data_IF_620937047801
#
_entry.id   IF_620937047801
#
_cell.length_a   1.000
_cell.length_b   1.000
_cell.length_c   1.000
_cell.angle_alpha   90.00
_cell.angle_beta   90.00
_cell.angle_gamma   90.00
#
_symmetry.space_group_name_H-M   'P 1'
#
loop_
_entity.id
_entity.type
_entity.pdbx_description
1 polymer ?
#
# COMPACT_ATOMS: atom_id res chain seq x y z
N UNK A 1 -19.69 29.69 31.56
CA UNK A 1 -19.97 28.41 31.02
C UNK A 1 -19.84 28.50 29.82
N UNK A 2 -19.13 26.81 29.50
CA UNK A 2 -18.71 26.58 28.21
C UNK A 2 -20.08 26.66 27.23
N UNK A 3 -20.51 26.97 26.16
CA UNK A 3 -21.20 27.04 25.37
C UNK A 3 -21.97 25.91 24.93
N UNK A 4 -22.62 24.60 25.42
CA UNK A 4 -23.37 23.64 24.78
C UNK A 4 -23.73 23.59 23.44
N UNK A 5 -23.08 22.90 22.48
CA UNK A 5 -23.73 23.15 21.13
C UNK A 5 -24.50 22.30 20.22
N UNK A 6 -25.73 22.32 20.41
CA UNK A 6 -26.16 20.90 19.77
C UNK A 6 -26.64 21.00 18.28
N UNK A 7 -26.15 20.22 17.42
CA UNK A 7 -25.86 20.25 15.96
C UNK A 7 -27.32 19.99 15.31
N UNK A 8 -27.44 21.22 14.40
CA UNK A 8 -28.33 20.80 13.70
C UNK A 8 -28.33 20.14 12.43
N UNK A 9 -27.05 19.24 11.92
CA UNK A 9 -27.28 18.34 11.00
C UNK A 9 -26.87 17.52 11.40
N UNK A 10 -27.86 15.98 10.61
CA UNK A 10 -27.44 14.70 10.64
C UNK A 10 -26.37 14.23 10.06
N UNK A 11 -25.68 15.10 10.04
CA UNK A 11 -23.84 14.32 9.72
C UNK A 11 -23.49 13.47 10.35
N UNK A 12 -22.83 12.04 10.12
CA UNK A 12 -22.42 11.35 10.64
C UNK A 12 -23.03 10.97 12.16
N UNK A 13 -24.41 10.86 12.18
CA UNK A 13 -25.43 10.01 13.17
C UNK A 13 -25.00 8.65 13.01
N UNK A 14 -25.08 8.31 11.22
CA UNK A 14 -25.26 7.08 10.84
C UNK A 14 -23.87 6.33 11.64
N UNK A 15 -24.10 4.73 11.82
CA UNK A 15 -23.56 3.61 12.25
C UNK A 15 -21.90 3.59 11.17
N UNK A 16 -21.14 3.33 11.74
CA UNK A 16 -19.62 2.59 10.83
C UNK A 16 -19.98 1.70 9.98
N UNK A 17 -20.96 0.43 10.22
CA UNK A 17 -21.19 -0.77 9.43
C UNK A 17 -22.51 -0.02 8.70
N UNK A 18 -23.31 0.81 8.92
CA UNK A 18 -24.52 1.38 7.67
C UNK A 18 -23.59 1.67 6.81
N UNK A 19 -22.89 2.23 7.05
CA UNK A 19 -21.72 3.30 5.91
C UNK A 19 -21.33 2.34 5.27
N UNK A 20 -20.46 1.20 5.84
CA UNK A 20 -19.58 0.13 4.76
C UNK A 20 -20.48 -0.71 4.16
N UNK A 21 -22.09 -0.88 4.71
CA UNK A 21 -22.98 -1.93 3.52
C UNK A 21 -23.39 -0.45 2.37
N UNK A 22 -23.55 0.26 2.94
CA UNK A 22 -24.15 1.45 1.71
C UNK A 22 -22.50 1.28 0.78
N UNK A 23 -21.47 1.38 1.39
CA UNK A 23 -20.34 1.69 0.28
C UNK A 23 -20.28 0.29 -0.41
N UNK A 24 -20.42 -0.89 -0.04
CA UNK A 24 -20.37 -2.26 -0.86
C UNK A 24 -21.36 -2.13 -1.83
N UNK A 25 -22.61 -1.65 -1.65
CA UNK A 25 -23.67 -1.35 -2.81
C UNK A 25 -23.73 -1.11 -3.80
N UNK A 26 -22.78 0.13 -3.17
CA UNK A 26 -21.92 1.26 -4.48
C UNK A 26 -20.79 0.49 -5.34
N UNK A 27 -20.69 -0.27 -4.83
CA UNK A 27 -18.84 -1.12 -5.36
C UNK A 27 -19.70 -1.94 -6.34
N UNK A 28 -20.84 -2.82 -5.76
CA UNK A 28 -21.65 -3.39 -6.21
C UNK A 28 -22.47 -3.19 -7.78
N UNK A 29 -22.49 -2.14 -8.24
CA UNK A 29 -22.97 -1.14 -9.02
C UNK A 29 -24.06 -0.71 -8.91
N UNK A 30 -24.67 -0.50 -7.85
CA UNK A 30 -25.97 0.63 -8.19
C UNK A 30 -25.20 2.23 -7.79
N UNK A 31 -26.01 3.48 -7.86
CA UNK A 31 -26.03 4.36 -8.52
C UNK A 31 -25.82 4.89 -6.78
N UNK A 32 -24.89 6.08 -7.04
CA UNK A 32 -24.90 6.18 -5.48
C UNK A 32 -26.17 7.27 -5.09
N UNK A 33 -26.70 7.76 -6.14
CA UNK A 33 -27.85 8.63 -5.79
C UNK A 33 -29.11 7.44 -5.35
N UNK A 34 -29.20 6.39 -5.90
CA UNK A 34 -30.14 5.57 -5.48
C UNK A 34 -29.90 4.87 -3.87
N UNK A 35 -28.79 4.76 -3.80
CA UNK A 35 -27.85 4.23 -2.11
C UNK A 35 -28.43 5.35 -1.27
N UNK A 36 -28.05 6.28 -1.78
CA UNK A 36 -28.02 7.54 -0.83
C UNK A 36 -29.60 7.94 -0.57
N UNK A 37 -30.55 7.70 -1.40
CA UNK A 37 -32.26 7.73 -1.32
C UNK A 37 -32.91 6.62 -0.47
N UNK A 38 -32.26 5.52 -0.50
CA UNK A 38 -32.39 3.99 -0.24
C UNK A 38 -32.49 4.04 1.11
N UNK A 39 -30.92 4.86 1.87
CA UNK A 39 -30.69 4.41 3.13
C UNK A 39 -30.64 5.68 4.03
N UNK A 40 -30.76 6.60 3.38
CA UNK A 40 -31.65 7.85 3.57
C UNK A 40 -30.15 8.72 4.19
N UNK A 41 -29.15 8.89 3.30
CA UNK A 41 -27.55 8.76 3.31
C UNK A 41 -27.49 10.46 2.72
N UNK A 42 -27.02 11.38 3.28
CA UNK A 42 -26.64 12.21 2.32
C UNK A 42 -25.89 12.39 1.18
N UNK A 43 -26.07 12.16 -0.22
CA UNK A 43 -25.04 12.07 -1.30
C UNK A 43 -23.60 12.62 -1.13
N UNK A 44 -23.47 13.69 -0.87
CA UNK A 44 -22.18 13.82 0.13
C UNK A 44 -21.46 13.14 0.64
N UNK A 45 -21.97 13.05 1.84
CA UNK A 45 -21.40 11.79 2.67
C UNK A 45 -21.11 10.61 2.34
N UNK A 46 -21.63 9.68 1.18
CA UNK A 46 -21.28 8.61 1.21
C UNK A 46 -20.60 8.66 -0.06
N UNK A 47 -20.53 9.70 -0.87
CA UNK A 47 -19.62 9.61 -1.79
C UNK A 47 -18.06 9.67 -1.50
N UNK A 48 -18.06 11.09 -0.44
CA UNK A 48 -16.77 11.05 0.20
C UNK A 48 -16.00 9.40 1.06
N UNK A 49 -17.07 9.29 1.59
CA UNK A 49 -17.24 7.88 1.88
C UNK A 49 -16.49 6.99 1.12
N UNK A 50 -17.31 6.53 -0.23
CA UNK A 50 -17.37 5.61 -1.07
C UNK A 50 -15.66 5.96 -2.12
N UNK A 51 -15.39 7.32 -2.15
CA UNK A 51 -14.39 7.82 -2.39
C UNK A 51 -12.83 7.63 -1.91
N UNK A 52 -13.21 7.56 -0.77
CA UNK A 52 -11.77 7.55 0.40
C UNK A 52 -11.70 6.17 0.71
N UNK A 53 -12.57 5.13 0.53
CA UNK A 53 -12.46 3.59 0.57
C UNK A 53 -11.71 3.29 -0.52
N UNK A 54 -10.28 2.85 0.34
CA UNK A 54 -8.89 1.99 -0.66
C UNK A 54 -10.01 1.04 -1.39
N UNK A 55 -10.97 0.70 -1.33
CA UNK A 55 -11.33 -1.10 -1.52
C UNK A 55 -11.62 -0.31 -3.14
N UNK A 56 -12.51 0.72 -3.12
CA UNK A 56 -13.14 1.16 -4.51
C UNK A 56 -11.99 1.19 -5.42
N UNK A 57 -10.21 1.51 -5.09
CA UNK A 57 -8.96 1.94 -5.70
C UNK A 57 -8.44 0.62 -5.79
N UNK A 58 -9.17 -0.38 -5.45
CA UNK A 58 -8.53 -1.83 -5.99
C UNK A 58 -8.37 -2.54 -7.70
N UNK A 59 -7.33 -2.17 -8.22
CA UNK A 59 -7.29 -2.50 -9.44
C UNK A 59 -6.80 -4.00 -9.78
N UNK A 60 -6.10 -4.58 -9.11
CA UNK A 60 -5.71 -5.85 -8.56
C UNK A 60 -7.05 -6.88 -7.95
N UNK A 61 -7.10 -7.83 -8.63
CA UNK A 61 -7.98 -9.52 -7.43
C UNK A 61 -7.26 -9.43 -6.84
N UNK A 62 -7.66 -9.69 -5.59
CA UNK A 62 -7.22 -10.27 -4.15
C UNK A 62 -6.12 -11.43 -4.52
N UNK A 63 -6.13 -11.92 -5.08
CA UNK A 63 -4.93 -13.30 -5.52
C UNK A 63 -3.78 -12.81 -6.25
N UNK A 64 -3.73 -11.76 -7.58
CA UNK A 64 -2.25 -10.91 -8.01
C UNK A 64 -2.21 -10.10 -7.06
N UNK A 65 -2.90 -9.35 -6.43
CA UNK A 65 -2.48 -8.96 -5.21
C UNK A 65 -1.31 -9.32 -4.26
N UNK A 66 -1.30 -10.46 -4.39
CA UNK A 66 -1.07 -11.24 -3.05
C UNK A 66 0.10 -11.64 -3.32
N UNK A 67 0.18 -12.15 -4.78
CA UNK A 67 1.66 -12.48 -5.58
C UNK A 67 2.09 -11.52 -6.10
N UNK A 68 2.19 -10.37 -6.03
CA UNK A 68 2.61 -9.49 -5.91
C UNK A 68 3.20 -9.01 -5.04
N UNK A 69 3.03 -9.14 -4.20
CA UNK A 69 3.46 -8.16 -2.63
C UNK A 69 4.02 -10.22 -1.94
N UNK A 70 3.76 -11.05 -2.30
CA UNK A 70 4.85 -12.26 -2.14
C UNK A 70 6.26 -12.07 -2.83
N UNK A 71 6.16 -11.74 -4.04
CA UNK A 71 7.54 -11.46 -4.62
C UNK A 71 7.85 -10.33 -4.38
N UNK A 72 7.61 -8.26 -3.72
CA UNK A 72 8.13 -7.83 -3.35
C UNK A 72 8.84 -8.04 -2.30
N UNK A 73 8.39 -9.50 -0.93
CA UNK A 73 8.75 -9.26 0.17
C UNK A 73 10.26 -10.38 -0.01
N UNK A 74 10.09 -11.27 -1.46
CA UNK A 74 11.37 -11.94 -1.67
C UNK A 74 12.49 -11.01 -2.26
N UNK A 75 11.72 -9.74 -3.04
CA UNK A 75 13.26 -9.13 -3.33
C UNK A 75 13.51 -8.14 -2.47
N UNK A 76 12.95 -7.57 -1.54
CA UNK A 76 13.33 -7.32 0.00
C UNK A 76 14.30 -8.00 0.43
N UNK A 77 14.20 -9.12 0.71
CA UNK A 77 14.88 -10.25 1.54
C UNK A 77 16.20 -10.33 0.84
N UNK A 78 16.22 -10.54 -0.19
CA UNK A 78 17.28 -10.71 -1.19
C UNK A 78 18.23 -9.38 -1.65
N UNK A 79 18.46 -8.67 -0.76
CA UNK A 79 19.27 -6.92 -0.60
C UNK A 79 18.75 -6.43 -1.25
N UNK A 80 17.53 -6.35 -2.31
CA UNK A 80 16.99 -4.92 -3.15
C UNK A 80 16.63 -4.12 -2.50
N UNK A 81 16.67 -3.00 -1.47
CA UNK A 81 16.01 -1.81 -1.06
C UNK A 81 15.19 -1.55 -1.76
N UNK A 82 14.27 -1.61 -2.23
CA UNK A 82 12.89 -1.54 -3.25
C UNK A 82 12.42 -0.24 -2.94
N UNK A 83 12.84 0.87 -3.87
CA UNK A 83 12.17 2.29 -3.35
C UNK A 83 10.63 2.00 -3.57
N UNK A 84 9.83 3.06 -3.19
CA UNK A 84 8.16 3.10 -2.94
C UNK A 84 7.82 3.27 -4.81
N UNK A 85 8.71 3.55 -5.46
CA UNK A 85 8.49 3.55 -6.80
C UNK A 85 8.88 2.76 -7.83
N UNK A 86 9.71 1.76 -7.27
CA UNK A 86 10.27 0.75 -7.70
C UNK A 86 8.65 -0.45 -8.22
N UNK A 87 8.43 -0.05 -6.55
CA UNK A 87 7.24 -1.03 -5.87
C UNK A 87 5.73 -0.65 -7.49
N UNK A 88 6.00 0.71 -7.72
CA UNK A 88 5.22 1.01 -8.20
C UNK A 88 4.95 1.22 -9.49
N UNK A 89 6.38 0.65 -10.21
CA UNK A 89 6.37 0.57 -11.87
C UNK A 89 6.20 -1.14 -12.02
N UNK A 90 6.53 -1.76 -11.06
CA UNK A 90 6.39 -3.23 -11.15
C UNK A 90 4.91 -3.47 -11.29
N UNK A 91 4.12 -3.18 -10.69
CA UNK A 91 2.70 -2.96 -10.29
C UNK A 91 2.15 -2.87 -11.40
N UNK A 92 2.79 -1.33 -12.16
CA UNK A 92 1.90 -1.67 -14.04
C UNK A 92 2.37 -2.14 -14.55
N UNK A 93 3.91 -2.54 -15.10
CA UNK A 93 3.96 -3.96 -15.62
C UNK A 93 3.08 -5.33 -15.30
N UNK A 94 3.13 -5.49 -13.99
CA UNK A 94 2.37 -6.74 -14.05
C UNK A 94 0.96 -5.78 -14.56
N UNK A 95 0.16 -5.06 -14.45
CA UNK A 95 -1.02 -5.24 -14.42
C UNK A 95 -1.26 -5.00 -16.33
N UNK A 96 -0.39 -4.72 -17.40
CA UNK A 96 0.10 -4.57 -18.46
C UNK A 96 0.38 -6.03 -19.01
N UNK A 97 0.87 -6.45 -18.18
CA UNK A 97 1.29 -8.09 -18.76
C UNK A 97 -0.19 -9.13 -18.50
N UNK A 98 -1.03 -8.69 -17.74
CA UNK A 98 -2.01 -9.12 -17.54
C UNK A 98 -3.37 -8.63 -17.70
N UNK A 99 -3.53 -7.94 -18.59
CA UNK A 99 -4.39 -7.03 -19.61
C UNK A 99 -5.66 -6.76 -18.62
N UNK A 100 -5.05 -6.13 -17.56
CA UNK A 100 -5.94 -5.80 -16.57
C UNK A 100 -6.41 -4.18 -16.91
N UNK A 101 -7.66 -3.72 -16.48
CA UNK A 101 -8.15 -2.51 -17.31
C UNK A 101 -7.34 -1.45 -16.48
N UNK A 102 -6.54 -0.83 -16.83
CA UNK A 102 -5.82 0.55 -15.79
C UNK A 102 -6.90 1.79 -16.02
N UNK A 103 -6.95 2.49 -14.51
CA UNK A 103 -7.04 3.48 -14.37
C UNK A 103 -6.44 4.47 -15.18
N UNK A 104 -6.94 5.75 -15.88
CA UNK A 104 -5.97 6.28 -16.76
C UNK A 104 -5.23 7.34 -16.09
N UNK A 105 -5.32 6.97 -14.69
CA UNK A 105 -4.28 7.83 -14.00
C UNK A 105 -2.70 7.40 -13.84
N UNK A 106 -2.94 5.92 -14.14
CA UNK A 106 -1.84 5.03 -14.27
C UNK A 106 -0.74 5.37 -15.54
N UNK A 107 -1.70 5.52 -16.41
CA UNK A 107 -1.02 5.57 -18.14
C UNK A 107 -0.42 7.03 -17.80
N UNK A 108 -1.31 7.93 -17.15
CA UNK A 108 -0.41 9.36 -17.27
C UNK A 108 0.75 9.66 -16.54
N UNK A 109 0.38 8.71 -15.81
CA UNK A 109 1.94 8.89 -14.49
C UNK A 109 2.88 8.12 -14.79
N UNK A 110 2.79 6.75 -15.44
CA UNK A 110 3.56 5.71 -15.71
C UNK A 110 3.71 4.68 -14.35
N UNK A 111 2.89 5.11 -13.40
CA UNK A 111 3.03 4.75 -11.72
C UNK A 111 1.99 3.85 -11.63
N UNK A 112 1.97 3.03 -10.93
CA UNK A 112 1.14 1.90 -10.27
C UNK A 112 0.73 3.29 -8.76
N UNK A 113 -0.86 3.43 -8.57
CA UNK A 113 -0.80 4.45 -7.40
C UNK A 113 -0.79 3.87 -6.13
N UNK A 114 -0.31 4.66 -5.03
CA UNK A 114 0.16 4.32 -3.77
C UNK A 114 -0.30 3.23 -3.03
N UNK A 115 -2.10 3.01 -3.23
CA UNK A 115 -2.94 2.56 -2.48
C UNK A 115 -2.62 1.50 -2.40
N UNK A 116 -1.59 0.19 -3.17
CA UNK A 116 -1.66 -0.90 -3.30
C UNK A 116 -0.30 -1.10 -2.20
N UNK A 117 0.18 -0.21 -2.26
CA UNK A 117 1.82 0.05 -0.65
C UNK A 117 0.89 0.01 0.48
N UNK A 118 0.00 0.98 0.59
CA UNK A 118 -0.81 1.07 1.74
C UNK A 118 -1.73 0.17 2.30
N UNK A 119 -1.94 -0.87 1.41
CA UNK A 119 -2.69 -2.07 2.28
C UNK A 119 -2.32 -3.32 2.37
N UNK A 120 -0.72 -3.49 1.31
CA UNK A 120 -0.08 -4.34 2.47
C UNK A 120 1.27 -3.89 3.43
N UNK A 121 1.18 -2.72 3.63
CA UNK A 121 2.09 -2.22 4.98
C UNK A 121 3.86 -2.72 4.67
N UNK A 122 3.68 -2.38 3.11
CA UNK A 122 5.55 -2.26 3.05
C UNK A 122 6.15 -1.69 3.43
N UNK A 123 6.98 -1.79 4.86
CA UNK A 123 7.90 -1.07 5.05
C UNK A 123 9.16 -1.30 3.87
N UNK A 124 9.24 -0.51 2.94
CA UNK A 124 9.82 -0.43 1.98
C UNK A 124 11.27 0.70 2.75
N UNK A 125 12.27 -0.01 3.07
CA UNK A 125 13.23 0.13 3.81
C UNK A 125 14.08 1.11 2.86
N UNK A 126 14.37 2.07 3.28
CA UNK A 126 15.35 3.25 2.03
C UNK A 126 16.49 2.22 2.44
N UNK A 127 17.52 1.60 1.35
CA UNK A 127 18.34 0.76 1.63
C UNK A 127 19.39 1.72 2.75
N UNK A 128 20.05 1.29 3.56
CA UNK A 128 20.78 2.20 4.03
C UNK A 128 21.72 1.99 3.25
N UNK A 129 22.54 2.98 2.22
CA UNK A 129 23.60 2.03 1.42
C UNK A 129 24.93 1.71 1.91
N UNK A 130 24.63 0.26 1.85
CA UNK A 130 25.93 -0.47 1.36
C UNK A 130 26.83 -0.03 0.32
N UNK A 131 27.43 1.26 1.33
CA UNK A 131 28.60 1.88 0.83
C UNK A 131 29.27 1.00 -0.05
N UNK A 132 29.65 1.08 -1.28
CA UNK A 132 31.02 0.31 -2.09
C UNK A 132 31.91 -0.75 -1.14
N UNK A 133 32.62 0.74 -0.33
CA UNK A 133 33.33 0.43 0.60
C UNK A 133 33.33 -0.94 1.52
N UNK A 134 31.54 -1.45 2.13
CA UNK A 134 30.96 -2.09 3.24
C UNK A 134 30.92 -3.31 2.25
N UNK A 135 30.79 -2.91 1.03
CA UNK A 135 30.69 -4.58 -0.18
C UNK A 135 32.03 -5.38 -0.10
N UNK A 136 32.69 -4.16 -0.85
CA UNK A 136 34.07 -3.98 -1.07
C UNK A 136 35.28 -4.68 0.12
N UNK A 137 35.02 -3.85 1.74
CA UNK A 137 35.31 -4.37 2.69
C UNK A 137 34.96 -5.76 3.29
N UNK A 138 33.70 -6.94 2.81
CA UNK A 138 33.24 -8.15 2.80
C UNK A 138 34.02 -8.91 1.67
N UNK A 139 35.29 -9.11 2.08
CA UNK A 139 36.05 -10.39 1.15
C UNK A 139 36.34 -11.49 1.91
N UNK A 140 37.35 -12.41 1.45
CA UNK A 140 38.28 -12.96 1.97
C UNK A 140 39.14 -13.09 2.39
N UNK A 141 39.77 -12.37 1.98
CA UNK A 141 41.08 -11.76 2.94
C UNK A 141 40.51 -10.89 4.33
N UNK A 142 39.88 -10.06 4.27
CA UNK A 142 39.34 -9.25 5.32
C UNK A 142 38.97 -9.69 6.20
N UNK A 143 37.82 -10.94 5.79
CA UNK A 143 36.77 -11.54 6.79
C UNK A 143 37.92 -12.85 7.36
N UNK A 144 38.89 -13.37 6.97
CA UNK A 144 39.98 -13.92 6.87
C UNK A 144 40.78 -13.46 8.59
N UNK A 145 41.01 -12.30 8.41
CA UNK A 145 42.12 -11.79 9.42
C UNK A 145 41.04 -11.25 10.39
N UNK A 146 40.07 -11.27 10.41
CA UNK A 146 38.99 -10.67 11.29
C UNK A 146 38.58 -11.78 12.34
N UNK A 147 38.47 -13.05 11.67
CA UNK A 147 38.19 -14.34 12.56
C UNK A 147 40.04 -14.73 12.88
N UNK A 148 40.81 -14.66 12.46
CA UNK A 148 42.12 -14.64 12.96
C UNK A 148 42.31 -13.97 14.18
N UNK A 149 42.02 -12.72 14.06
CA UNK A 149 42.18 -12.12 15.48
C UNK A 149 41.45 -12.18 16.51
N UNK A 150 40.09 -12.50 15.98
CA UNK A 150 39.34 -13.00 17.00
C UNK A 150 39.31 -14.57 17.81
N UNK A 151 40.13 -15.52 16.44
CA UNK A 151 40.97 -16.46 17.49
C UNK A 151 41.99 -16.24 18.43
N UNK A 152 42.80 -15.06 18.13
CA UNK A 152 43.90 -14.83 18.84
C UNK A 152 43.19 -14.17 20.33
N UNK A 153 42.22 -13.66 20.42
CA UNK A 153 41.42 -13.14 21.48
C UNK A 153 41.19 -14.32 22.21
N UNK A 154 40.53 -15.37 21.72
CA UNK A 154 39.88 -16.34 22.42
C UNK A 154 40.95 -17.10 22.98
N UNK A 155 41.65 -17.29 21.84
CA UNK A 155 42.73 -18.44 23.08
C UNK A 155 43.58 -17.71 24.25
N UNK A 156 43.34 -16.74 24.60
CA UNK A 156 44.03 -15.68 25.94
C UNK A 156 42.98 -15.87 26.91
#
# INVERSE_FOLDING_TARGET
IPRTYKRKTNWGSMTIEEMKTAATDVMGGKAIRSMAKDRNIDRSTLRRWYSGTAEVKRVFTEEIERELANHVKKLADQFHGLTPKKCCELALELAQRNTIPVLNNWEEKGLAGSSFMARHHFFCHLPEATSLGRATAFSKTTVGKFFDHLANVMDR
#
